data_IF_203665278576
#
_entry.id   IF_203665278576
#
_cell.length_a   1.000
_cell.length_b   1.000
_cell.length_c   1.000
_cell.angle_alpha   90.00
_cell.angle_beta   90.00
_cell.angle_gamma   90.00
#
_symmetry.space_group_name_H-M   'P 1'
#
loop_
_entity.id
_entity.type
_entity.pdbx_description
1 polymer ?
#
# COMPACT_ATOMS: atom_id res chain seq x y z
N UNK A 1 16.53 22.40 -11.29
CA UNK A 1 14.99 22.40 -11.15
C UNK A 1 14.34 23.43 -12.00
N UNK A 2 12.86 23.10 -12.40
CA UNK A 2 12.60 23.60 -13.29
C UNK A 2 11.05 24.00 -12.62
N UNK A 3 10.86 25.27 -12.29
CA UNK A 3 9.93 25.60 -12.20
C UNK A 3 8.95 26.75 -13.71
N UNK A 4 7.26 26.90 -13.38
CA UNK A 4 6.82 27.60 -14.09
C UNK A 4 5.84 28.29 -13.40
N UNK A 5 5.66 29.88 -13.99
CA UNK A 5 4.87 30.38 -12.95
C UNK A 5 3.39 30.42 -14.31
N UNK A 6 2.22 30.29 -13.70
CA UNK A 6 1.04 30.64 -14.75
C UNK A 6 0.36 31.51 -13.79
N UNK A 7 0.08 32.70 -14.50
CA UNK A 7 -1.01 33.58 -13.79
C UNK A 7 -2.23 33.74 -14.47
N UNK A 8 -2.80 33.75 -13.30
CA UNK A 8 -4.70 33.27 -13.26
C UNK A 8 -5.43 34.08 -12.44
N UNK A 9 -6.38 34.57 -13.24
CA UNK A 9 -7.48 35.19 -12.49
C UNK A 9 -8.12 34.37 -11.23
N UNK A 10 -8.57 35.74 -10.18
CA UNK A 10 -9.48 34.39 -9.05
C UNK A 10 -10.66 34.20 -9.36
N UNK A 11 -10.60 32.68 -8.97
CA UNK A 11 -11.51 32.05 -8.85
C UNK A 11 -11.73 30.97 -10.45
N UNK A 12 -10.34 31.16 -11.46
CA UNK A 12 -10.38 30.43 -12.96
C UNK A 12 -9.56 29.11 -11.81
N UNK A 13 -10.41 28.10 -12.87
CA UNK A 13 -9.70 26.80 -12.83
C UNK A 13 -8.68 26.22 -13.67
N UNK A 14 -7.70 25.67 -13.45
CA UNK A 14 -6.42 25.20 -13.75
C UNK A 14 -6.44 23.56 -13.53
N UNK A 15 -6.11 22.88 -14.87
CA UNK A 15 -6.10 21.35 -15.09
C UNK A 15 -4.00 21.28 -14.79
N UNK A 16 -3.79 20.75 -13.88
CA UNK A 16 -2.27 20.53 -13.56
C UNK A 16 -2.17 19.54 -14.06
N UNK A 17 -0.56 20.39 -14.81
CA UNK A 17 -0.23 19.19 -15.95
C UNK A 17 0.64 17.95 -15.11
N UNK A 18 0.89 17.03 -16.28
CA UNK A 18 1.76 15.95 -15.97
C UNK A 18 3.15 16.22 -16.41
N UNK A 19 4.05 16.02 -15.58
CA UNK A 19 5.52 15.99 -15.57
C UNK A 19 6.23 14.77 -16.45
N UNK A 20 7.08 14.87 -17.41
CA UNK A 20 7.75 13.80 -18.24
C UNK A 20 8.68 13.73 -17.06
N UNK A 21 8.90 12.12 -16.45
CA UNK A 21 9.61 11.28 -15.70
C UNK A 21 11.18 11.66 -15.63
N UNK A 22 12.15 11.75 -14.96
CA UNK A 22 13.18 12.33 -15.29
C UNK A 22 14.20 10.64 -15.25
N UNK A 23 14.94 10.97 -15.32
CA UNK A 23 16.17 9.67 -15.16
C UNK A 23 16.56 9.23 -13.73
N UNK A 24 15.57 8.16 -13.06
CA UNK A 24 15.71 7.49 -11.56
C UNK A 24 14.58 8.26 -11.34
N UNK A 25 13.76 9.08 -11.71
CA UNK A 25 12.43 9.94 -10.75
C UNK A 25 11.12 9.42 -11.78
N UNK A 26 10.13 9.32 -10.98
CA UNK A 26 8.69 8.75 -11.44
C UNK A 26 8.06 10.09 -11.02
N UNK A 27 7.18 10.87 -12.11
CA UNK A 27 6.18 11.75 -11.55
C UNK A 27 5.13 11.26 -10.86
N UNK A 28 4.53 11.27 -9.60
CA UNK A 28 3.13 10.92 -8.95
C UNK A 28 2.20 12.22 -8.62
N UNK A 29 2.33 13.24 -8.73
CA UNK A 29 1.61 14.18 -8.65
C UNK A 29 1.74 15.36 -8.21
N UNK A 30 1.18 16.30 -7.63
CA UNK A 30 1.65 18.01 -6.76
C UNK A 30 0.85 18.12 -5.42
N UNK A 31 2.44 18.50 -4.90
CA UNK A 31 1.77 18.60 -3.42
C UNK A 31 1.82 20.25 -2.82
N UNK A 32 1.56 20.44 -2.21
CA UNK A 32 1.26 22.17 -1.35
C UNK A 32 2.03 22.55 -0.78
N UNK A 33 3.20 21.26 -0.06
CA UNK A 33 4.30 21.12 0.55
C UNK A 33 5.67 20.69 0.19
N UNK A 34 6.78 20.93 -0.15
CA UNK A 34 7.87 20.79 -0.58
C UNK A 34 7.89 19.40 0.71
N UNK A 35 7.94 18.26 -0.15
CA UNK A 35 8.11 16.67 0.86
C UNK A 35 9.42 16.56 0.29
N UNK A 36 10.09 15.86 1.81
CA UNK A 36 11.19 15.30 1.67
C UNK A 36 10.99 13.70 2.09
N UNK A 37 11.27 12.84 1.55
CA UNK A 37 10.65 11.04 2.11
C UNK A 37 10.25 10.51 0.68
N UNK A 38 10.36 8.99 1.04
CA UNK A 38 9.80 8.59 0.09
C UNK A 38 7.96 7.49 0.25
N UNK A 39 7.16 8.40 1.27
CA UNK A 39 5.93 7.97 1.34
C UNK A 39 5.21 8.60 1.62
N UNK A 40 5.40 9.77 0.99
CA UNK A 40 4.25 10.83 0.77
C UNK A 40 3.17 11.10 -0.44
N UNK A 41 1.72 10.75 -0.22
CA UNK A 41 1.12 10.84 -1.76
C UNK A 41 1.03 12.05 -1.58
N UNK A 42 0.76 12.82 -3.40
CA UNK A 42 0.77 13.87 -3.95
C UNK A 42 -0.75 14.70 -3.16
N UNK A 43 -0.89 15.66 -3.13
CA UNK A 43 -2.02 15.92 -2.60
C UNK A 43 -3.18 16.23 -4.04
N UNK A 44 -2.78 16.44 -4.71
CA UNK A 44 -3.70 16.41 -6.14
C UNK A 44 -3.00 15.14 -7.46
N UNK A 45 -3.98 14.59 -8.57
CA UNK A 45 -2.93 14.29 -9.68
C UNK A 45 -2.34 15.01 -10.80
N UNK A 46 -1.96 14.57 -11.34
CA UNK A 46 -1.94 15.03 -13.12
C UNK A 46 -3.27 15.16 -13.72
N UNK A 47 -3.74 16.27 -14.45
CA UNK A 47 -4.73 16.03 -15.12
C UNK A 47 -5.82 16.71 -14.11
N UNK A 48 -5.78 16.87 -12.62
CA UNK A 48 -6.69 17.45 -11.70
C UNK A 48 -6.81 18.65 -11.90
N UNK A 49 -7.93 18.94 -12.10
CA UNK A 49 -9.05 20.60 -11.92
C UNK A 49 -8.66 21.34 -10.75
N UNK A 50 -7.97 22.26 -10.54
CA UNK A 50 -8.12 22.75 -9.19
C UNK A 50 -8.62 24.64 -9.41
N UNK A 51 -9.82 24.86 -8.30
CA UNK A 51 -10.49 26.01 -8.44
C UNK A 51 -8.60 27.11 -7.75
N UNK A 52 -8.62 28.01 -8.38
CA UNK A 52 -7.83 29.05 -8.04
C UNK A 52 -8.02 30.16 -7.34
N UNK A 53 -7.73 30.25 -5.59
CA UNK A 53 -8.70 31.22 -4.80
C UNK A 53 -7.52 32.45 -4.37
N UNK A 54 -6.30 32.14 -4.61
CA UNK A 54 -4.87 33.05 -4.01
C UNK A 54 -3.84 32.41 -4.59
N UNK A 55 -2.70 33.04 -4.73
CA UNK A 55 -1.34 32.15 -5.00
C UNK A 55 -1.42 31.06 -4.07
N UNK A 56 -0.59 30.04 -5.08
CA UNK A 56 -0.46 28.68 -4.34
C UNK A 56 0.92 28.40 -4.91
N UNK A 57 1.76 27.90 -4.59
CA UNK A 57 2.87 26.99 -5.23
C UNK A 57 2.67 25.51 -4.90
N UNK A 58 2.62 24.90 -5.94
CA UNK A 58 2.65 23.37 -5.82
C UNK A 58 4.48 23.01 -6.33
N UNK A 59 4.58 22.02 -5.42
CA UNK A 59 5.76 21.31 -5.59
C UNK A 59 5.13 19.46 -6.44
N UNK A 60 6.22 19.42 -7.26
CA UNK A 60 6.47 17.79 -8.13
C UNK A 60 6.39 16.98 -7.14
N UNK A 61 5.47 15.97 -6.52
CA UNK A 61 6.28 15.01 -5.77
C UNK A 61 6.59 14.11 -6.58
N UNK A 62 7.83 13.34 -6.44
CA UNK A 62 8.34 12.39 -7.22
C UNK A 62 8.74 11.20 -6.71
N UNK A 63 8.67 9.68 -7.26
CA UNK A 63 9.08 8.71 -6.47
C UNK A 63 10.62 8.11 -7.65
N UNK A 64 11.34 8.33 -6.51
CA UNK A 64 12.93 7.65 -6.76
C UNK A 64 13.03 6.39 -6.82
N UNK A 65 13.11 5.82 -8.57
CA UNK A 65 13.58 4.35 -8.54
C UNK A 65 15.44 3.97 -8.41
N UNK A 66 15.79 5.04 -8.08
CA UNK A 66 17.72 4.51 -7.93
C UNK A 66 17.71 4.30 -6.40
N UNK A 67 16.39 3.83 -5.59
CA UNK A 67 15.98 2.88 -4.58
C UNK A 67 15.51 2.04 -5.00
N UNK A 68 14.45 1.63 -6.33
CA UNK A 68 14.80 -0.03 -6.48
C UNK A 68 15.86 -0.52 -7.48
N UNK A 69 16.78 -0.05 -7.97
CA UNK A 69 18.14 -0.65 -8.20
C UNK A 69 19.49 -0.96 -6.78
N UNK A 70 18.89 -0.60 -5.88
CA UNK A 70 19.29 -0.86 -4.35
C UNK A 70 18.63 -3.26 -4.29
N UNK A 71 17.84 -2.92 -4.76
CA UNK A 71 17.12 -4.16 -4.64
C UNK A 71 17.08 -4.75 -6.21
N UNK A 72 18.53 -5.37 -6.36
CA UNK A 72 18.70 -6.11 -7.81
C UNK A 72 18.00 -6.76 -8.18
N UNK A 73 17.66 -6.87 -9.26
CA UNK A 73 17.65 -8.38 -9.35
C UNK A 73 18.20 -9.61 -9.09
N UNK A 74 19.34 -9.44 -8.87
CA UNK A 74 19.90 -10.52 -7.71
C UNK A 74 19.49 -10.39 -5.87
N UNK A 75 19.09 -9.20 -5.41
CA UNK A 75 18.47 -9.63 -4.41
C UNK A 75 17.38 -10.19 -4.32
N UNK A 76 16.33 -9.97 -6.10
CA UNK A 76 15.13 -10.46 -5.69
C UNK A 76 15.30 -12.34 -6.45
N UNK A 77 16.65 -12.15 -6.90
CA UNK A 77 16.86 -14.12 -6.57
C UNK A 77 17.65 -14.20 -5.66
N UNK A 78 18.20 -13.78 -4.67
CA UNK A 78 18.40 -13.83 -3.36
C UNK A 78 17.33 -14.05 -2.26
N UNK A 79 17.72 -15.27 -1.80
CA UNK A 79 16.21 -15.72 -1.25
C UNK A 79 16.72 -15.15 0.70
N UNK A 80 16.91 -13.60 0.49
CA UNK A 80 17.12 -12.95 1.93
C UNK A 80 15.82 -13.05 2.25
N UNK A 81 14.67 -13.17 1.99
CA UNK A 81 13.51 -12.93 2.84
C UNK A 81 13.42 -15.06 2.95
N UNK A 82 14.04 -16.13 2.29
CA UNK A 82 13.92 -17.17 2.77
C UNK A 82 15.10 -17.03 3.70
N UNK A 83 16.00 -16.47 3.86
CA UNK A 83 17.50 -16.56 4.87
C UNK A 83 16.59 -16.29 6.30
N UNK A 84 15.51 -15.25 6.39
CA UNK A 84 14.86 -14.45 7.54
C UNK A 84 13.72 -14.91 8.27
N UNK A 85 13.10 -15.78 7.55
CA UNK A 85 11.62 -16.41 7.43
C UNK A 85 11.56 -17.68 7.11
N UNK A 86 11.18 -18.40 7.43
CA UNK A 86 10.61 -20.23 7.53
C UNK A 86 9.60 -19.56 6.40
N UNK A 87 8.67 -18.62 6.59
CA UNK A 87 7.47 -18.72 5.68
C UNK A 87 7.19 -17.21 5.59
N UNK A 88 6.15 -16.99 4.64
CA UNK A 88 5.85 -15.69 4.38
C UNK A 88 4.14 -15.69 4.01
N UNK A 89 3.46 -14.83 5.02
CA UNK A 89 2.15 -15.10 5.19
C UNK A 89 1.29 -13.72 4.43
N UNK A 90 0.44 -13.64 3.83
CA UNK A 90 -0.14 -12.52 2.98
C UNK A 90 -1.70 -12.56 3.55
N UNK A 91 -1.97 -11.81 4.38
CA UNK A 91 -3.33 -11.70 4.96
C UNK A 91 -3.94 -10.19 3.82
N UNK A 92 -5.12 -10.30 3.43
CA UNK A 92 -5.64 -9.51 2.79
C UNK A 92 -6.68 -9.34 1.88
N UNK A 93 -6.99 -8.39 1.06
CA UNK A 93 -8.43 -8.00 0.06
C UNK A 93 -7.89 -8.74 -1.26
N UNK A 94 -9.06 -8.07 -1.81
CA UNK A 94 -8.38 -8.43 -3.13
C UNK A 94 -7.55 -7.73 -3.93
N UNK A 95 -6.90 -7.01 -3.63
CA UNK A 95 -5.23 -6.55 -3.76
C UNK A 95 -3.94 -8.27 -3.71
N UNK A 96 -4.37 -8.49 -3.05
CA UNK A 96 -3.48 -10.00 -2.01
C UNK A 96 -4.34 -10.95 -2.99
N UNK A 97 -5.08 -11.51 -3.21
CA UNK A 97 -5.78 -11.95 -4.08
C UNK A 97 -5.22 -12.12 -5.46
N UNK A 98 -5.30 -10.71 -6.00
CA UNK A 98 -3.83 -10.47 -7.34
C UNK A 98 -2.55 -10.46 -7.45
N UNK A 99 -2.14 -10.20 -5.67
CA UNK A 99 -0.86 -10.54 -5.96
C UNK A 99 -1.00 -12.53 -6.16
N UNK A 100 -1.53 -13.37 -5.50
CA UNK A 100 -1.30 -14.24 -5.49
C UNK A 100 -1.12 -15.08 -7.26
N UNK A 101 -2.34 -14.57 -7.71
CA UNK A 101 -2.99 -14.79 -8.72
C UNK A 101 -1.58 -14.45 -10.00
N UNK A 102 -0.84 -13.74 -9.53
CA UNK A 102 0.11 -13.21 -10.79
C UNK A 102 1.40 -13.44 -9.61
N UNK A 103 1.49 -13.91 -8.88
CA UNK A 103 2.82 -14.89 -8.30
C UNK A 103 2.53 -16.16 -8.90
N UNK A 104 1.90 -16.82 -8.91
CA UNK A 104 1.42 -18.37 -9.05
C UNK A 104 1.40 -18.10 -10.73
N UNK A 105 1.52 -17.29 -11.33
CA UNK A 105 1.46 -17.27 -12.66
C UNK A 105 2.92 -16.68 -13.14
N UNK A 106 3.19 -16.02 -12.65
CA UNK A 106 4.98 -15.90 -13.26
C UNK A 106 6.06 -16.29 -12.43
N UNK A 107 6.05 -16.80 -11.19
CA UNK A 107 7.10 -17.61 -10.64
C UNK A 107 7.25 -19.35 -10.76
N UNK A 108 8.01 -19.79 -10.60
CA UNK A 108 7.85 -20.92 -10.40
C UNK A 108 7.31 -21.66 -8.97
N UNK A 109 6.82 -22.83 -8.63
CA UNK A 109 6.75 -23.24 -7.28
C UNK A 109 7.72 -23.41 -6.25
N UNK A 110 8.87 -23.42 -6.31
CA UNK A 110 9.94 -23.45 -5.65
C UNK A 110 10.64 -21.89 -5.22
N UNK A 111 9.97 -20.67 -6.50
CA UNK A 111 10.10 -19.87 -5.23
C UNK A 111 9.13 -19.23 -4.79
N UNK A 112 7.51 -20.02 -4.87
CA UNK A 112 6.70 -19.48 -3.84
C UNK A 112 6.27 -20.07 -2.88
N UNK A 113 7.11 -21.71 -2.82
CA UNK A 113 6.93 -22.41 -1.91
C UNK A 113 6.20 -21.96 -0.25
N UNK A 114 7.07 -20.82 -0.03
CA UNK A 114 7.39 -20.70 1.09
C UNK A 114 6.47 -19.14 1.25
N UNK A 115 5.93 -19.23 0.38
CA UNK A 115 4.40 -18.22 0.50
C UNK A 115 3.07 -18.56 0.67
N UNK A 116 2.42 -18.31 1.44
CA UNK A 116 1.14 -18.27 1.60
C UNK A 116 0.16 -16.88 1.42
N UNK A 117 -1.30 -17.17 1.28
CA UNK A 117 -2.07 -16.05 1.19
C UNK A 117 -3.27 -16.31 2.13
N UNK A 118 -3.78 -15.57 2.85
CA UNK A 118 -4.94 -15.72 3.62
C UNK A 118 -5.86 -14.70 3.10
N UNK A 119 -6.60 -14.40 2.15
CA UNK A 119 -7.07 -13.61 1.43
C UNK A 119 -8.82 -13.74 0.48
N UNK A 120 -9.62 -12.64 0.84
CA UNK A 120 -10.91 -12.78 -0.11
C UNK A 120 -11.03 -11.07 -0.42
N UNK A 121 -11.56 -11.78 -1.82
CA UNK A 121 -12.39 -10.20 -2.58
C UNK A 121 -12.83 -9.25 -2.02
N UNK A 122 -12.89 -8.27 -1.79
CA UNK A 122 -14.15 -7.00 -1.36
C UNK A 122 -13.91 -7.22 0.61
N UNK A 123 -13.15 -8.00 0.74
CA UNK A 123 -13.28 -8.15 2.21
C UNK A 123 -12.19 -7.29 3.17
N UNK A 124 -12.98 -6.88 4.46
CA UNK A 124 -12.41 -6.20 5.31
C UNK A 124 -12.40 -6.69 7.00
N UNK A 125 -11.96 -5.81 7.96
CA UNK A 125 -11.83 -6.37 9.45
C UNK A 125 -12.83 -7.61 9.74
N UNK A 126 -14.24 -7.19 9.54
CA UNK A 126 -15.43 -7.83 9.80
C UNK A 126 -14.72 -9.52 9.34
N UNK A 127 -14.46 -9.90 8.13
CA UNK A 127 -14.22 -11.03 7.42
C UNK A 127 -12.84 -11.68 8.35
N UNK A 128 -11.59 -10.96 8.35
CA UNK A 128 -10.95 -11.33 9.03
C UNK A 128 -10.99 -11.41 10.56
N UNK A 129 -11.70 -11.24 11.19
CA UNK A 129 -12.40 -11.44 12.76
C UNK A 129 -13.01 -12.75 12.67
N UNK A 130 -13.92 -13.49 11.74
CA UNK A 130 -14.86 -14.50 11.84
C UNK A 130 -14.73 -15.40 10.63
N UNK A 131 -13.49 -15.31 9.94
CA UNK A 131 -13.08 -16.28 9.06
C UNK A 131 -11.53 -16.24 8.90
N UNK A 132 -11.01 -15.29 8.58
CA UNK A 132 -9.48 -15.23 8.19
C UNK A 132 -8.33 -15.24 9.43
N UNK A 133 -8.62 -15.47 10.49
CA UNK A 133 -8.04 -15.69 11.83
C UNK A 133 -7.62 -17.02 12.23
N UNK A 134 -8.86 -17.50 11.77
CA UNK A 134 -8.96 -18.73 11.81
C UNK A 134 -7.49 -19.35 10.64
N UNK A 135 -7.91 -18.90 9.54
CA UNK A 135 -6.96 -19.46 8.19
C UNK A 135 -5.92 -19.43 8.72
N UNK A 136 -5.45 -18.13 9.15
CA UNK A 136 -3.61 -17.55 9.58
C UNK A 136 -3.30 -18.51 10.03
N UNK A 137 -3.94 -18.77 11.80
CA UNK A 137 -2.80 -19.58 12.20
C UNK A 137 -3.08 -21.18 11.82
N UNK A 138 -3.90 -21.69 11.12
CA UNK A 138 -3.92 -22.73 10.39
C UNK A 138 -2.43 -22.79 9.64
N UNK A 139 -2.29 -21.96 8.68
CA UNK A 139 -0.89 -21.46 7.69
C UNK A 139 0.37 -21.04 8.65
N UNK A 140 0.00 -20.57 9.83
CA UNK A 140 0.81 -20.67 11.02
C UNK A 140 1.07 -21.75 11.71
N UNK A 141 0.35 -22.85 11.49
CA UNK A 141 0.60 -24.29 12.34
C UNK A 141 1.12 -24.86 11.41
N UNK A 142 0.97 -25.29 10.17
CA UNK A 142 1.37 -25.74 8.98
C UNK A 142 3.29 -24.88 8.02
N UNK A 143 3.62 -24.37 8.66
CA UNK A 143 4.87 -23.86 8.86
C UNK A 143 6.46 -24.28 9.21
N UNK A 144 7.06 -25.19 8.70
CA UNK A 144 8.09 -25.35 8.48
C UNK A 144 9.28 -24.94 9.31
N UNK A 145 9.85 -25.26 10.25
CA UNK A 145 11.32 -24.79 10.74
C UNK A 145 11.55 -23.73 11.93
N UNK A 146 12.37 -23.51 12.13
CA UNK A 146 12.78 -22.81 13.75
C UNK A 146 12.75 -20.96 13.30
N UNK A 147 12.66 -20.78 12.45
CA UNK A 147 13.14 -19.55 11.74
C UNK A 147 11.45 -18.23 12.11
N UNK A 148 11.52 -17.24 11.87
CA UNK A 148 10.34 -16.63 12.45
C UNK A 148 9.28 -16.66 11.32
N UNK A 149 8.40 -16.80 11.42
CA UNK A 149 7.33 -16.54 9.91
C UNK A 149 6.91 -15.30 9.84
N UNK A 150 6.65 -14.00 8.80
CA UNK A 150 6.57 -13.01 8.42
C UNK A 150 5.11 -12.92 8.14
N UNK A 151 4.46 -12.50 8.94
CA UNK A 151 2.55 -12.09 8.48
C UNK A 151 2.69 -10.55 8.29
N UNK A 152 2.00 -10.37 6.57
CA UNK A 152 1.95 -8.96 6.42
C UNK A 152 0.90 -8.77 5.90
N UNK A 153 -0.17 -7.96 6.59
CA UNK A 153 -1.63 -7.57 6.87
C UNK A 153 -1.38 -6.41 5.75
N UNK A 154 -2.90 -6.88 4.60
CA UNK A 154 -2.63 -5.86 3.66
C UNK A 154 -4.72 -5.94 3.28
N UNK A 155 -5.15 -5.20 4.50
CA UNK A 155 -6.33 -5.17 4.32
C UNK A 155 -6.77 -3.40 4.51
N UNK A 156 -8.15 -3.13 4.70
CA UNK A 156 -8.30 -1.74 4.86
C UNK A 156 -8.52 -0.75 3.80
N UNK A 157 -8.53 -1.46 2.57
CA UNK A 157 -9.13 -0.66 1.63
C UNK A 157 -10.50 -0.57 1.32
N UNK A 158 -11.58 -1.49 1.54
CA UNK A 158 -12.33 -1.71 2.08
C UNK A 158 -13.38 -1.00 2.64
N UNK A 159 -12.92 -0.84 4.46
CA UNK A 159 -13.34 -0.31 4.91
C UNK A 159 -12.73 0.60 5.91
N UNK A 160 -12.09 1.72 5.08
CA UNK A 160 -11.13 2.54 5.63
C UNK A 160 -11.81 3.58 7.22
N UNK A 161 -13.35 3.47 7.18
CA UNK A 161 -13.82 4.52 8.43
C UNK A 161 -13.42 3.35 9.29
N UNK A 162 -13.13 2.12 9.38
CA UNK A 162 -12.65 1.17 10.54
C UNK A 162 -11.44 1.13 11.13
N UNK A 163 -10.40 1.93 11.10
CA UNK A 163 -9.29 2.23 11.01
C UNK A 163 -8.84 2.20 12.88
N UNK A 164 -9.66 2.54 13.56
CA UNK A 164 -9.24 2.50 15.21
C UNK A 164 -9.74 1.04 15.52
N UNK A 165 -10.37 0.48 14.89
CA UNK A 165 -10.59 -1.10 14.88
C UNK A 165 -9.82 -2.10 14.74
N UNK A 166 -8.84 -2.03 13.29
CA UNK A 166 -8.09 -2.41 13.20
C UNK A 166 -7.07 -2.36 13.93
N UNK A 167 -6.50 -0.92 14.44
CA UNK A 167 -5.55 -0.44 15.41
C UNK A 167 -5.67 -1.72 16.90
N UNK A 168 -7.28 -1.72 17.14
CA UNK A 168 -7.68 -2.29 18.37
C UNK A 168 -7.20 -3.67 18.57
N UNK A 169 -7.95 -4.24 17.24
CA UNK A 169 -7.88 -5.95 16.67
C UNK A 169 -6.41 -6.21 16.68
N UNK A 170 -5.55 -5.51 15.91
CA UNK A 170 -4.10 -6.24 15.81
C UNK A 170 -3.38 -6.17 17.00
N UNK A 171 -3.34 -4.81 17.35
CA UNK A 171 -3.19 -4.74 18.98
C UNK A 171 -3.41 -6.14 20.16
N UNK A 172 -4.29 -6.75 19.97
CA UNK A 172 -5.27 -7.91 20.60
C UNK A 172 -4.34 -9.00 20.06
N UNK A 173 -4.49 -9.19 19.21
CA UNK A 173 -4.07 -10.37 18.74
C UNK A 173 -2.52 -10.73 18.36
N UNK A 174 -1.91 -9.82 18.53
CA UNK A 174 -0.17 -9.20 18.23
C UNK A 174 0.78 -9.83 19.10
N UNK A 175 -0.17 -10.22 20.57
CA UNK A 175 0.58 -10.88 21.60
C UNK A 175 1.08 -12.57 21.22
N UNK A 176 -0.22 -12.54 20.75
CA UNK A 176 -0.84 -14.38 20.19
C UNK A 176 0.32 -14.75 19.24
N UNK A 177 0.09 -14.21 18.28
CA UNK A 177 1.07 -14.09 16.87
C UNK A 177 2.56 -14.43 17.54
N UNK A 178 3.35 -13.01 18.18
CA UNK A 178 4.13 -13.29 18.74
C UNK A 178 4.62 -14.40 19.42
N UNK A 179 4.20 -15.59 20.14
CA UNK A 179 4.28 -16.21 20.79
C UNK A 179 4.01 -17.53 19.79
N UNK A 180 3.81 -17.02 18.43
CA UNK A 180 3.99 -18.28 17.52
C UNK A 180 5.18 -17.83 16.55
N UNK A 181 6.39 -17.08 17.22
CA UNK A 181 7.09 -16.85 16.41
C UNK A 181 6.73 -16.11 15.42
N UNK A 182 5.80 -15.37 15.10
CA UNK A 182 5.24 -14.55 13.68
C UNK A 182 6.11 -13.02 13.74
N UNK A 183 6.62 -12.24 12.87
CA UNK A 183 6.87 -11.03 12.94
C UNK A 183 5.81 -10.45 12.07
N UNK A 184 4.75 -9.52 12.91
CA UNK A 184 3.97 -8.67 12.11
C UNK A 184 4.43 -7.38 11.13
N UNK A 185 3.76 -7.10 10.08
CA UNK A 185 3.73 -5.98 9.02
C UNK A 185 2.08 -5.78 8.61
N UNK A 186 2.16 -4.60 8.57
CA UNK A 186 1.34 -3.43 7.89
C UNK A 186 1.43 -2.76 6.57
N UNK A 187 1.09 -3.27 5.49
CA UNK A 187 1.14 -2.41 4.37
C UNK A 187 0.04 -1.18 4.41
N UNK A 188 0.50 -0.09 4.23
CA UNK A 188 -0.38 0.95 4.25
C UNK A 188 -0.90 0.13 2.68
N UNK A 189 -2.75 1.32 2.71
CA UNK A 189 -3.46 1.15 1.63
C UNK A 189 -2.85 2.13 0.23
N UNK A 190 -2.90 1.56 -0.60
CA UNK A 190 -1.97 2.34 -1.54
C UNK A 190 -3.24 3.35 -1.60
N UNK A 191 -2.68 4.63 -2.33
CA UNK A 191 -3.01 5.54 -3.39
C UNK A 191 -4.22 4.91 -4.48
N UNK A 192 -5.82 5.84 -4.27
CA UNK A 192 -6.48 4.96 -5.04
C UNK A 192 -7.11 6.25 -5.92
N UNK A 193 -7.47 6.16 -7.03
CA UNK A 193 -7.72 6.52 -8.41
C UNK A 193 -9.44 6.88 -7.87
N UNK A 194 -10.10 7.93 -7.17
CA UNK A 194 -11.28 7.85 -6.80
C UNK A 194 -12.24 7.92 -8.50
N UNK A 195 -11.86 8.45 -9.03
CA UNK A 195 -12.73 8.80 -9.87
C UNK A 195 -13.12 7.32 -11.23
N UNK A 196 -12.31 6.30 -10.89
CA UNK A 196 -12.16 5.04 -11.31
C UNK A 196 -12.87 4.28 -10.85
N UNK A 197 -12.30 4.44 -9.56
CA UNK A 197 -13.73 3.36 -8.04
C UNK A 197 -14.93 3.92 -8.38
N UNK A 198 -15.18 5.68 -8.49
CA UNK A 198 -16.60 5.58 -8.78
C UNK A 198 -17.50 5.40 -10.09
N UNK A 199 -16.95 5.20 -10.86
CA UNK A 199 -16.91 4.78 -12.43
C UNK A 199 -17.59 3.30 -12.39
N UNK A 200 -16.75 2.58 -11.55
CA UNK A 200 -16.32 0.69 -11.40
C UNK A 200 -17.97 0.35 -10.55
N UNK A 201 -18.52 1.40 -9.74
CA UNK A 201 -19.98 1.06 -9.19
C UNK A 201 -19.34 0.89 -7.34
N UNK A 202 -17.89 0.77 -7.69
CA UNK A 202 -17.82 0.11 -5.91
C UNK A 202 -17.28 1.03 -4.82
N UNK A 203 -18.32 2.18 -4.41
CA UNK A 203 -18.26 2.88 -3.56
C UNK A 203 -17.78 4.63 -3.72
N UNK A 204 -17.68 5.45 -3.17
CA UNK A 204 -16.90 6.03 -3.11
C UNK A 204 -15.70 6.28 -2.10
N UNK A 205 -14.93 6.22 -2.43
CA UNK A 205 -13.22 6.48 -1.80
C UNK A 205 -12.54 7.65 -2.20
N UNK A 206 -11.98 8.26 -0.81
CA UNK A 206 -10.87 9.37 -1.26
C UNK A 206 -9.66 9.36 -0.60
N UNK A 207 -8.89 9.46 -1.30
CA UNK A 207 -7.30 9.97 -1.08
C UNK A 207 -6.89 10.35 0.15
N UNK A 208 -8.23 11.44 1.20
CA UNK A 208 -8.08 11.60 2.40
C UNK A 208 -8.44 10.57 3.25
N UNK A 209 -9.49 9.65 3.22
CA UNK A 209 -9.60 8.36 3.89
C UNK A 209 -8.40 7.27 4.06
N UNK A 210 -7.69 7.48 2.87
CA UNK A 210 -6.51 6.19 2.49
C UNK A 210 -5.48 6.94 3.08
N UNK A 211 -5.25 8.68 3.23
CA UNK A 211 -3.85 8.99 4.27
C UNK A 211 -4.80 8.88 5.72
N UNK A 212 -6.12 9.37 6.22
CA UNK A 212 -6.42 9.17 7.70
C UNK A 212 -5.95 7.39 8.43
N UNK A 213 -6.22 6.47 7.28
CA UNK A 213 -6.90 4.97 7.61
C UNK A 213 -4.95 4.85 7.90
N UNK A 214 -3.91 5.37 7.03
CA UNK A 214 -2.27 4.70 7.19
C UNK A 214 -1.71 5.93 7.95
N UNK A 215 -2.28 6.63 8.47
CA UNK A 215 -2.12 7.27 9.60
C UNK A 215 -2.10 6.60 10.81
N UNK A 216 -3.83 6.52 10.99
CA UNK A 216 -3.87 5.63 12.63
C UNK A 216 -3.07 3.97 12.28
N UNK A 217 -3.10 3.18 11.49
CA UNK A 217 -2.43 2.26 11.65
C UNK A 217 -0.80 2.38 11.88
N UNK A 218 -0.31 3.22 11.45
CA UNK A 218 1.22 3.54 11.69
C UNK A 218 1.65 4.76 13.62
N UNK A 219 0.63 4.87 13.91
CA UNK A 219 0.67 5.56 15.07
C UNK A 219 0.50 4.61 16.07
#
# INVERSE_FOLDING_TARGET
VISSTVTLGKGDTYTLPGVKDAAGYTFMGWSKTKRTGSSAAPDYEAGERIKVSKATTLYATVFNRTLEKDISSDDMAHPAVGLLYSKVIFVGDSRTVGMEKTLNRQMSSSVTKDVSFVASAGQGLSWFKSEGYEQLLKEISEAEGSRPIAVIFNLGVNDMANASNYVSYMTNIAPTLKKKNCKLFYMSVNPINSTMITKAGRGARTEAQVREFNSKIHS
#
